data_IF_036660297372
#
_entry.id   IF_036660297372
#
_cell.length_a   1.000
_cell.length_b   1.000
_cell.length_c   1.000
_cell.angle_alpha   90.00
_cell.angle_beta   90.00
_cell.angle_gamma   90.00
#
_symmetry.space_group_name_H-M   'P 1'
#
loop_
_entity.id
_entity.type
_entity.pdbx_description
1 polymer ?
#
# COMPACT_ATOMS: atom_id res chain seq x y z
N UNK A 1 9.00 -30.69 1.57
CA UNK A 1 7.87 -30.03 2.57
C UNK A 1 8.92 -29.64 3.74
N UNK A 2 8.48 -28.55 4.08
CA UNK A 2 9.31 -28.37 5.92
C UNK A 2 8.12 -28.64 6.77
N UNK A 3 8.38 -29.74 7.48
CA UNK A 3 7.85 -30.10 8.93
C UNK A 3 7.19 -28.71 9.87
N UNK A 4 7.74 -28.10 10.09
CA UNK A 4 7.51 -26.93 11.38
C UNK A 4 7.44 -25.59 10.67
N UNK A 5 6.44 -24.89 10.32
CA UNK A 5 6.64 -23.45 10.24
C UNK A 5 6.30 -22.43 11.45
N UNK A 6 6.70 -21.45 11.48
CA UNK A 6 6.71 -20.76 12.64
C UNK A 6 6.91 -19.11 12.18
N UNK A 7 5.34 -18.21 12.38
CA UNK A 7 5.69 -17.16 11.87
C UNK A 7 5.61 -16.00 13.25
N UNK A 8 6.53 -15.13 13.28
CA UNK A 8 7.03 -14.21 14.13
C UNK A 8 6.00 -13.18 13.35
N UNK A 9 5.54 -12.18 13.97
CA UNK A 9 4.34 -10.52 13.32
C UNK A 9 3.63 -10.50 14.33
N UNK A 10 3.53 -8.99 13.60
CA UNK A 10 2.58 -8.32 14.50
C UNK A 10 0.91 -8.71 14.71
N UNK A 11 0.49 -9.06 13.40
CA UNK A 11 -0.72 -9.08 13.12
C UNK A 11 -0.51 -10.79 12.89
N UNK A 12 -1.75 -11.79 12.90
CA UNK A 12 -1.86 -12.90 12.17
C UNK A 12 -2.70 -12.75 10.87
N UNK A 13 -1.70 -12.68 10.35
CA UNK A 13 -2.18 -12.39 8.71
C UNK A 13 -2.07 -13.64 7.83
N UNK A 14 -1.69 -13.71 6.56
CA UNK A 14 -2.11 -14.80 5.45
C UNK A 14 -0.81 -15.75 6.02
N UNK A 15 0.40 -15.07 6.38
CA UNK A 15 1.47 -16.01 6.39
C UNK A 15 1.45 -17.00 7.64
N UNK A 16 0.58 -16.18 9.15
CA UNK A 16 0.36 -16.49 10.02
C UNK A 16 -0.58 -17.54 9.86
N UNK A 17 -1.65 -17.35 9.21
CA UNK A 17 -2.61 -19.01 9.00
C UNK A 17 -1.87 -19.96 8.33
N UNK A 18 -0.89 -19.95 7.35
CA UNK A 18 -0.66 -21.09 6.41
C UNK A 18 0.52 -21.64 7.47
N UNK A 19 0.99 -21.12 8.64
CA UNK A 19 1.88 -21.32 9.44
C UNK A 19 1.42 -22.07 10.44
N UNK A 20 2.22 -23.19 11.20
CA UNK A 20 1.98 -23.90 12.12
C UNK A 20 1.81 -23.67 13.86
N UNK A 21 2.53 -22.43 14.17
CA UNK A 21 2.97 -21.77 14.89
C UNK A 21 3.12 -19.93 14.49
N UNK A 22 2.75 -19.13 15.47
CA UNK A 22 2.50 -18.08 15.34
C UNK A 22 3.01 -17.43 16.82
N UNK A 23 4.09 -16.34 17.27
CA UNK A 23 4.43 -15.95 17.54
C UNK A 23 4.17 -14.37 17.70
N UNK A 24 3.62 -13.98 18.45
CA UNK A 24 3.41 -11.88 18.42
C UNK A 24 4.66 -11.60 18.65
N UNK A 25 4.49 -10.63 18.05
CA UNK A 25 5.94 -9.66 17.58
C UNK A 25 6.04 -8.68 18.61
N UNK A 26 6.87 -7.81 18.88
CA UNK A 26 6.90 -6.69 19.99
C UNK A 26 7.03 -5.94 18.46
N UNK A 27 6.30 -4.28 18.55
CA UNK A 27 6.59 -3.55 17.57
C UNK A 27 8.03 -2.60 17.98
N UNK A 28 8.51 -1.85 17.42
CA UNK A 28 10.14 -1.83 17.26
C UNK A 28 10.52 -0.56 18.95
N UNK A 29 8.84 -0.04 18.97
CA UNK A 29 8.97 0.89 19.91
C UNK A 29 8.87 0.36 21.39
N UNK A 30 8.93 -0.89 20.93
CA UNK A 30 8.28 -2.32 22.51
C UNK A 30 9.88 -2.91 22.38
N UNK A 31 10.61 -2.83 21.62
CA UNK A 31 11.90 -3.66 21.94
C UNK A 31 13.04 -3.23 21.61
N UNK A 32 14.22 -3.91 22.37
CA UNK A 32 15.93 -3.24 22.32
C UNK A 32 16.01 -3.88 20.68
N UNK A 33 16.97 -3.39 20.37
CA UNK A 33 17.48 -3.36 19.25
C UNK A 33 18.71 -2.74 18.66
N UNK A 34 19.73 -3.21 17.66
CA UNK A 34 20.75 -1.97 16.96
C UNK A 34 20.49 -2.05 15.33
N UNK A 35 21.61 -1.05 15.16
CA UNK A 35 21.74 -1.06 13.39
C UNK A 35 22.79 -0.48 13.12
N UNK A 36 23.04 -0.83 12.16
CA UNK A 36 24.28 0.17 11.39
C UNK A 36 23.84 1.01 10.39
N UNK A 37 23.86 2.18 10.58
CA UNK A 37 23.65 2.91 9.28
C UNK A 37 24.60 2.97 8.04
N UNK A 38 24.13 3.55 6.89
CA UNK A 38 25.08 3.48 5.34
C UNK A 38 26.21 4.13 5.42
N UNK A 39 26.60 4.61 6.30
CA UNK A 39 28.05 5.21 6.40
C UNK A 39 28.84 4.33 7.95
N UNK A 40 28.19 3.02 7.80
CA UNK A 40 28.60 2.33 9.07
C UNK A 40 28.44 3.35 10.83
N UNK A 41 27.62 3.92 11.01
CA UNK A 41 27.49 3.92 12.03
C UNK A 41 26.75 3.48 13.08
N UNK A 42 27.10 2.86 14.16
CA UNK A 42 26.55 2.07 14.64
C UNK A 42 25.14 3.10 16.10
N UNK A 43 24.17 2.27 15.65
CA UNK A 43 23.24 3.23 16.42
C UNK A 43 22.39 2.16 17.49
N UNK A 44 22.16 2.56 18.64
CA UNK A 44 20.89 1.74 19.75
C UNK A 44 19.42 2.04 19.27
N UNK A 45 18.30 1.04 19.65
CA UNK A 45 17.25 1.40 19.59
C UNK A 45 16.82 1.04 20.98
N UNK A 46 16.22 2.05 21.52
CA UNK A 46 15.80 1.67 23.03
C UNK A 46 14.18 1.83 22.93
N UNK A 47 13.31 0.80 23.43
CA UNK A 47 12.20 0.63 23.52
C UNK A 47 11.61 2.24 24.31
N UNK A 48 10.58 2.34 23.79
CA UNK A 48 9.68 3.94 24.43
C UNK A 48 8.75 3.39 25.46
N UNK A 49 8.26 2.54 25.22
CA UNK A 49 7.00 1.35 25.72
C UNK A 49 7.64 -0.03 26.18
N UNK A 50 6.98 0.11 27.21
CA UNK A 50 7.33 -1.98 27.76
C UNK A 50 5.93 -2.58 26.41
N UNK A 51 6.67 -3.82 26.25
CA UNK A 51 5.64 -4.62 25.35
C UNK A 51 3.97 -5.03 25.84
N UNK A 52 3.09 -4.19 24.67
CA UNK A 52 2.10 -4.34 25.20
C UNK A 52 1.33 -5.36 25.64
N UNK A 53 1.87 -6.37 25.31
CA UNK A 53 0.92 -7.79 24.94
C UNK A 53 2.55 -8.85 25.90
N UNK A 54 2.11 -9.75 27.19
CA UNK A 54 3.43 -10.53 27.96
C UNK A 54 4.08 -11.57 26.97
N UNK A 55 3.14 -12.14 26.25
CA UNK A 55 3.65 -12.86 25.00
C UNK A 55 4.46 -12.68 23.94
N UNK A 56 4.59 -11.37 23.41
CA UNK A 56 5.15 -10.79 22.70
C UNK A 56 7.00 -10.42 22.66
N UNK A 57 7.50 -11.45 22.11
CA UNK A 57 8.89 -11.34 21.49
C UNK A 57 9.73 -10.43 20.69
N UNK A 58 10.68 -10.02 21.04
CA UNK A 58 11.60 -9.34 19.86
C UNK A 58 12.14 -10.42 18.69
N UNK A 59 12.57 -9.98 17.63
CA UNK A 59 12.93 -10.87 16.55
C UNK A 59 14.29 -11.89 17.17
N UNK A 60 15.36 -10.88 17.73
CA UNK A 60 16.66 -11.32 18.23
C UNK A 60 16.16 -12.31 19.70
N UNK A 61 15.01 -11.98 20.58
CA UNK A 61 15.02 -12.50 21.63
C UNK A 61 14.71 -14.06 20.78
N UNK A 62 13.53 -14.20 20.11
CA UNK A 62 13.57 -15.59 19.08
C UNK A 62 14.71 -16.22 18.36
N UNK A 63 15.20 -15.54 17.69
CA UNK A 63 16.53 -15.98 16.92
C UNK A 63 17.60 -16.52 18.19
N UNK A 64 17.60 -15.88 19.13
CA UNK A 64 18.13 -16.35 19.71
C UNK A 64 17.59 -17.57 20.72
N UNK A 65 17.03 -17.88 20.75
CA UNK A 65 16.24 -19.30 22.13
C UNK A 65 16.27 -20.24 20.74
N UNK A 66 15.88 -19.80 19.36
CA UNK A 66 16.04 -20.84 18.23
C UNK A 66 17.48 -21.12 18.32
N UNK A 67 18.56 -20.61 18.54
CA UNK A 67 19.75 -20.68 17.76
C UNK A 67 20.60 -21.21 19.11
N UNK A 68 20.60 -20.95 20.28
CA UNK A 68 21.28 -21.34 21.62
C UNK A 68 20.71 -22.26 22.44
N UNK A 69 19.07 -21.79 22.57
CA UNK A 69 18.13 -22.63 23.60
C UNK A 69 18.26 -22.25 24.83
N UNK A 70 18.58 -20.52 24.61
CA UNK A 70 18.77 -19.84 26.07
C UNK A 70 17.97 -18.79 25.71
N UNK A 71 17.13 -18.03 26.77
CA UNK A 71 16.01 -17.33 27.01
C UNK A 71 16.95 -16.18 27.24
N UNK A 72 17.03 -15.36 26.76
CA UNK A 72 17.72 -14.08 27.10
C UNK A 72 16.81 -12.64 26.95
N UNK A 73 16.79 -11.50 27.61
CA UNK A 73 16.17 -10.51 27.39
C UNK A 73 16.67 -9.23 25.96
N UNK A 74 16.16 -9.01 25.09
CA UNK A 74 16.49 -8.50 24.33
C UNK A 74 17.88 -6.95 24.42
N UNK A 75 17.84 -6.44 25.92
CA UNK A 75 18.79 -5.63 26.37
C UNK A 75 19.73 -6.36 26.86
N UNK A 76 19.85 -7.68 27.51
CA UNK A 76 20.83 -8.20 27.46
C UNK A 76 22.04 -8.86 26.04
N UNK A 77 20.95 -9.15 24.73
CA UNK A 77 21.12 -9.57 23.62
C UNK A 77 22.25 -8.18 23.47
N UNK A 78 21.39 -6.79 23.16
CA UNK A 78 22.18 -5.99 21.99
C UNK A 78 23.23 -5.46 23.01
N UNK A 79 23.55 -5.62 24.68
CA UNK A 79 23.91 -4.88 25.49
C UNK A 79 25.77 -5.94 25.52
N UNK A 80 25.63 -7.19 25.38
CA UNK A 80 26.31 -8.21 24.91
C UNK A 80 27.29 -8.11 23.53
N UNK A 81 26.69 -7.56 22.43
CA UNK A 81 27.14 -7.37 21.68
C UNK A 81 27.77 -6.09 21.60
N UNK A 82 27.38 -5.01 21.83
CA UNK A 82 27.93 -3.85 21.82
C UNK A 82 29.18 -3.99 22.71
N UNK A 83 29.43 -4.89 23.88
CA UNK A 83 30.69 -4.84 24.56
C UNK A 83 32.18 -5.29 23.89
N UNK A 84 31.71 -6.09 22.24
CA UNK A 84 32.72 -5.59 21.27
C UNK A 84 32.96 -4.71 20.76
N UNK A 85 31.95 -4.15 20.74
CA UNK A 85 32.21 -2.47 19.81
C UNK A 85 32.83 -1.10 20.97
N UNK A 86 31.96 -1.30 22.20
CA UNK A 86 33.03 -0.47 22.75
C UNK A 86 34.18 -0.54 23.55
N UNK A 87 35.11 1.07 23.51
CA UNK A 87 36.20 0.43 23.75
C UNK A 87 36.54 1.39 25.40
N UNK A 88 37.45 1.03 25.90
CA UNK A 88 37.60 0.99 27.31
C UNK A 88 36.91 0.60 28.40
N UNK A 89 36.58 1.92 29.25
CA UNK A 89 35.45 1.23 30.35
C UNK A 89 33.80 1.17 29.52
N UNK A 90 33.17 -0.26 29.50
CA UNK A 90 32.39 -0.40 28.91
C UNK A 90 31.02 0.24 29.53
N UNK A 91 31.38 0.35 31.06
CA UNK A 91 29.91 1.06 31.92
C UNK A 91 29.58 2.48 31.38
N UNK A 92 31.00 2.92 31.17
CA UNK A 92 30.92 4.11 30.84
C UNK A 92 30.48 4.79 28.94
N UNK A 93 31.10 3.86 28.42
CA UNK A 93 31.11 3.97 26.95
C UNK A 93 29.62 3.74 26.57
N UNK A 94 28.84 2.43 27.13
CA UNK A 94 27.50 2.10 27.04
C UNK A 94 26.39 3.02 27.62
N UNK A 95 26.97 3.47 28.67
CA UNK A 95 26.06 4.97 29.17
C UNK A 95 26.04 6.16 28.52
N UNK A 96 26.89 6.65 27.77
CA UNK A 96 27.21 7.18 26.44
C UNK A 96 26.41 7.31 25.07
N UNK A 97 26.48 5.71 25.09
CA UNK A 97 25.63 5.65 23.48
C UNK A 97 24.45 5.52 23.54
N UNK A 98 23.74 5.49 25.17
CA UNK A 98 22.38 5.56 25.34
C UNK A 98 21.97 6.98 25.52
N UNK A 99 22.93 7.67 25.96
CA UNK A 99 22.68 8.86 25.74
C UNK A 99 22.53 9.66 24.52
N UNK A 100 23.76 9.27 23.74
CA UNK A 100 23.63 10.22 22.43
C UNK A 100 22.66 9.23 21.41
N UNK A 101 22.40 7.69 21.61
CA UNK A 101 22.09 7.18 20.54
C UNK A 101 22.80 6.13 19.53
N UNK A 102 24.06 6.58 19.60
CA UNK A 102 25.17 5.88 18.90
C UNK A 102 26.24 6.08 19.12
N UNK A 103 27.26 5.13 18.70
CA UNK A 103 28.88 5.01 18.80
C UNK A 103 29.51 5.91 17.69
N UNK A 104 30.17 7.25 18.76
CA UNK A 104 30.81 7.93 17.58
C UNK A 104 32.57 7.35 17.07
N UNK A 105 32.54 7.77 15.92
CA UNK A 105 33.91 7.08 15.63
C UNK A 105 33.74 6.08 15.27
N UNK A 106 32.61 5.40 14.78
CA UNK A 106 32.15 3.55 14.46
C UNK A 106 31.61 3.86 13.08
N UNK A 107 32.00 5.19 12.46
CA UNK A 107 31.32 4.89 10.76
C UNK A 107 32.88 4.15 10.12
N UNK A 108 32.62 3.74 8.72
CA UNK A 108 33.56 3.14 7.65
C UNK A 108 34.63 4.40 7.25
N UNK A 109 35.31 3.90 6.85
CA UNK A 109 36.89 4.58 6.55
C UNK A 109 35.89 5.20 4.64
N UNK A 110 36.66 6.43 4.62
CA UNK A 110 36.48 7.14 3.23
C UNK A 110 36.72 5.80 2.50
N UNK A 111 35.97 5.38 1.60
CA UNK A 111 36.07 4.75 0.17
C UNK A 111 36.71 5.27 -0.58
N UNK A 112 37.57 4.73 -1.52
CA UNK A 112 38.56 5.16 -2.66
C UNK A 112 37.29 4.69 -3.76
N UNK A 113 36.38 5.37 -4.31
CA UNK A 113 36.06 4.80 -5.64
C UNK A 113 36.43 4.64 -6.73
N UNK A 114 36.87 3.37 -6.91
CA UNK A 114 37.08 2.68 -8.78
C UNK A 114 36.91 3.60 -9.63
N UNK A 115 37.26 3.43 -11.00
CA UNK A 115 36.95 3.82 -12.14
C UNK A 115 35.67 3.34 -12.37
N UNK A 116 34.50 4.34 -12.51
CA UNK A 116 33.06 4.18 -12.60
C UNK A 116 33.21 3.01 -14.30
N UNK A 117 32.15 1.79 -14.23
CA UNK A 117 32.24 1.57 -15.69
C UNK A 117 30.69 1.91 -16.12
N UNK A 118 30.89 1.98 -17.39
CA UNK A 118 29.52 2.53 -18.11
C UNK A 118 28.66 1.05 -17.89
N UNK A 119 26.99 0.93 -17.69
CA UNK A 119 27.01 0.13 -17.73
C UNK A 119 26.58 -0.03 -19.14
N UNK A 120 26.11 -1.10 -19.79
CA UNK A 120 26.05 -1.72 -21.07
C UNK A 120 23.94 -1.64 -20.63
N UNK A 121 23.23 -0.90 -20.90
CA UNK A 121 21.70 -0.77 -21.11
C UNK A 121 21.51 -0.78 -22.24
N UNK A 122 20.75 -2.38 -22.50
CA UNK A 122 19.94 -2.21 -23.18
C UNK A 122 18.81 -1.93 -23.44
N UNK A 123 17.82 -1.42 -24.87
CA UNK A 123 17.06 -0.71 -24.98
C UNK A 123 16.14 -2.02 -24.54
N UNK A 124 14.83 -1.68 -23.81
CA UNK A 124 13.96 -2.56 -23.52
C UNK A 124 13.64 -3.01 -25.11
N UNK A 125 12.47 -3.77 -25.31
CA UNK A 125 11.94 -4.76 -26.68
C UNK A 125 10.78 -3.96 -26.60
N UNK A 126 10.54 -3.25 -27.66
CA UNK A 126 9.03 -2.89 -27.43
C UNK A 126 7.96 -3.55 -28.06
N UNK A 127 7.46 -4.23 -26.65
CA UNK A 127 6.61 -5.26 -27.24
C UNK A 127 5.30 -5.20 -26.40
N UNK A 128 4.63 -3.78 -27.12
CA UNK A 128 3.46 -3.66 -26.84
C UNK A 128 3.42 -2.94 -24.89
N UNK A 129 2.31 -3.09 -24.47
CA UNK A 129 2.20 -2.38 -23.00
C UNK A 129 2.76 -2.76 -21.88
N UNK A 130 3.69 -1.39 -21.51
CA UNK A 130 4.50 -1.63 -20.39
C UNK A 130 3.42 -1.15 -19.00
N UNK A 131 3.45 -2.20 -18.29
CA UNK A 131 2.77 -2.28 -16.95
C UNK A 131 3.99 -1.79 -16.03
N UNK A 132 3.92 -0.78 -14.93
CA UNK A 132 5.34 -0.27 -14.24
C UNK A 132 4.72 -0.19 -12.96
N UNK A 133 5.29 -1.27 -11.74
CA UNK A 133 4.89 -2.11 -10.74
C UNK A 133 5.79 -0.92 -9.59
N UNK A 134 4.93 0.17 -8.50
CA UNK A 134 5.41 0.57 -7.44
C UNK A 134 4.37 0.36 -6.32
N UNK A 135 5.39 1.31 -5.24
CA UNK A 135 4.87 0.70 -4.13
C UNK A 135 3.38 1.81 -3.45
N UNK A 136 2.51 1.52 -3.29
CA UNK A 136 1.07 2.60 -2.83
C UNK A 136 2.12 3.59 -1.46
N UNK A 137 1.50 4.61 -1.86
CA UNK A 137 2.27 5.67 -0.94
C UNK A 137 1.28 5.28 0.34
N UNK A 138 0.46 5.05 0.92
CA UNK A 138 -0.11 4.89 1.67
C UNK A 138 -0.51 3.78 2.61
N UNK A 139 -0.92 2.59 1.50
CA UNK A 139 -0.22 0.89 2.44
C UNK A 139 0.80 0.13 2.01
N UNK A 140 1.85 0.95 1.20
CA UNK A 140 3.36 0.55 1.26
C UNK A 140 2.98 -1.12 0.04
N UNK A 141 3.53 -2.29 0.41
CA UNK A 141 3.43 -3.48 0.23
C UNK A 141 2.27 -4.02 0.45
N UNK A 142 1.26 -3.30 1.48
CA UNK A 142 0.59 -3.94 2.22
C UNK A 142 0.69 -4.30 3.68
N UNK A 143 1.74 -3.72 4.56
CA UNK A 143 1.92 -3.56 5.53
C UNK A 143 0.85 -2.41 6.22
N UNK A 144 0.72 -2.21 5.62
CA UNK A 144 -0.48 -0.80 6.55
C UNK A 144 -1.51 -1.02 5.96
N UNK A 145 -2.23 -2.20 5.11
CA UNK A 145 -3.80 -2.12 4.48
C UNK A 145 -4.13 -2.88 5.78
N UNK A 146 -4.04 -2.90 7.13
CA UNK A 146 -4.67 -3.26 8.07
C UNK A 146 -4.81 -1.73 9.12
N UNK A 147 -4.75 -0.57 8.06
CA UNK A 147 -4.66 0.71 8.89
C UNK A 147 -5.76 1.43 8.55
N UNK A 148 -6.61 1.52 8.71
CA UNK A 148 -7.81 2.19 8.28
C UNK A 148 -7.48 3.57 7.97
N UNK A 149 -6.94 4.38 8.48
CA UNK A 149 -6.55 5.77 8.69
C UNK A 149 -5.62 5.89 7.08
N UNK A 150 -4.33 4.76 6.75
CA UNK A 150 -3.71 4.86 5.83
C UNK A 150 -4.98 4.37 4.63
N UNK A 151 -5.60 3.74 4.70
CA UNK A 151 -6.30 3.57 3.54
C UNK A 151 -7.61 4.73 3.27
N UNK A 152 -8.02 5.59 4.47
CA UNK A 152 -8.41 6.64 4.01
C UNK A 152 -7.63 7.84 3.43
N UNK A 153 -6.53 7.37 3.64
CA UNK A 153 -5.06 8.66 3.14
C UNK A 153 -5.56 8.59 1.87
N UNK A 154 -5.92 9.42 0.93
CA UNK A 154 -6.02 10.18 -0.47
C UNK A 154 -5.22 9.64 -0.86
N UNK A 155 -4.70 9.26 -2.27
CA UNK A 155 -3.51 9.05 -3.11
C UNK A 155 -3.33 10.64 -3.76
N UNK A 156 -1.78 11.07 -4.03
CA UNK A 156 -1.30 12.65 -3.91
C UNK A 156 -1.96 13.20 -5.36
N UNK A 157 -2.16 11.91 -6.28
CA UNK A 157 -2.18 12.62 -7.50
C UNK A 157 -3.70 12.05 -8.18
N UNK A 158 -4.33 10.83 -7.78
CA UNK A 158 -5.42 10.79 -8.36
C UNK A 158 -6.90 10.87 -7.06
N UNK A 159 -6.40 10.96 -6.25
CA UNK A 159 -7.23 11.47 -4.85
C UNK A 159 -8.10 10.51 -4.34
N UNK A 160 -7.84 8.66 -5.29
CA UNK A 160 -8.31 7.73 -4.91
C UNK A 160 -8.32 7.18 -3.70
N UNK A 161 -9.34 6.69 -2.40
CA UNK A 161 -9.04 6.19 -1.31
C UNK A 161 -9.83 5.01 -1.32
N UNK A 162 -9.49 3.77 -0.68
CA UNK A 162 -10.17 2.16 -0.31
C UNK A 162 -9.60 1.47 -1.21
N UNK A 163 -9.08 1.70 -2.64
CA UNK A 163 -8.55 0.97 -3.56
C UNK A 163 -7.61 1.50 -4.43
N UNK A 164 -7.25 -0.07 -5.28
CA UNK A 164 -6.13 0.37 -6.49
C UNK A 164 -6.57 0.68 -7.75
N UNK A 165 -6.27 0.90 -8.82
CA UNK A 165 -6.32 1.23 -10.33
C UNK A 165 -5.51 0.57 -11.31
N UNK A 166 -5.35 0.68 -12.46
CA UNK A 166 -4.93 0.39 -13.28
C UNK A 166 -4.97 1.89 -13.97
N UNK A 167 -3.49 2.55 -13.84
CA UNK A 167 -3.04 4.31 -14.03
C UNK A 167 -3.10 4.38 -15.66
N UNK A 168 -3.40 5.04 -16.58
CA UNK A 168 -3.25 4.96 -18.22
C UNK A 168 -3.15 6.70 -18.27
N UNK A 169 -2.48 6.84 -19.38
CA UNK A 169 -2.91 7.94 -20.43
C UNK A 169 -4.24 8.07 -20.87
N UNK A 170 -4.74 9.21 -21.13
CA UNK A 170 -6.32 9.51 -21.69
C UNK A 170 -6.18 8.74 -23.49
N UNK A 171 -5.23 8.78 -24.26
CA UNK A 171 -4.83 8.23 -25.49
C UNK A 171 -4.96 6.47 -25.44
N UNK A 172 -3.97 6.09 -24.33
CA UNK A 172 -3.81 4.74 -24.29
C UNK A 172 -5.36 4.27 -23.61
N UNK A 173 -6.07 4.59 -23.00
CA UNK A 173 -7.73 4.29 -22.39
C UNK A 173 -8.22 4.62 -23.57
N UNK A 174 -8.34 5.51 -24.48
CA UNK A 174 -9.24 5.99 -26.05
C UNK A 174 -8.83 4.78 -26.80
N UNK A 175 -7.81 4.50 -27.29
CA UNK A 175 -7.34 3.52 -28.00
C UNK A 175 -7.69 2.01 -27.50
N UNK A 176 -7.71 1.68 -26.42
CA UNK A 176 -8.62 0.47 -25.66
C UNK A 176 -9.69 0.82 -25.72
N UNK A 177 -10.07 1.45 -26.39
CA UNK A 177 -12.00 2.01 -26.17
C UNK A 177 -12.54 1.84 -24.69
N UNK A 178 -11.87 2.42 -24.17
CA UNK A 178 -12.03 2.98 -22.68
C UNK A 178 -12.51 4.32 -22.74
N UNK A 179 -13.40 4.53 -21.56
CA UNK A 179 -13.88 5.95 -21.34
C UNK A 179 -12.63 6.79 -20.69
N UNK A 180 -12.65 7.42 -21.84
CA UNK A 180 -10.83 8.59 -21.48
C UNK A 180 -10.93 10.13 -20.62
N UNK A 181 -12.21 9.71 -20.26
CA UNK A 181 -11.99 10.83 -19.24
C UNK A 181 -13.08 10.33 -17.31
N UNK A 182 -12.03 8.92 -17.60
CA UNK A 182 -12.95 8.36 -16.31
C UNK A 182 -14.39 7.86 -16.22
N UNK A 183 -14.99 8.87 -17.19
CA UNK A 183 -16.65 8.65 -17.02
C UNK A 183 -17.46 7.39 -17.53
N UNK A 184 -18.13 6.57 -17.33
CA UNK A 184 -18.69 5.70 -16.96
C UNK A 184 -19.91 5.82 -18.26
N UNK A 185 -19.83 5.70 -19.00
CA UNK A 185 -20.88 5.84 -20.52
C UNK A 185 -21.55 4.70 -21.02
N UNK A 186 -22.36 3.97 -20.48
CA UNK A 186 -23.33 2.72 -20.47
C UNK A 186 -24.79 3.53 -20.30
N UNK A 187 -25.26 4.09 -20.96
CA UNK A 187 -26.38 4.84 -21.32
C UNK A 187 -26.96 5.41 -20.09
N UNK A 188 -26.37 6.08 -18.86
CA UNK A 188 -26.19 6.61 -17.64
C UNK A 188 -25.30 8.01 -18.17
N UNK A 189 -26.37 9.46 -18.23
CA UNK A 189 -25.53 10.54 -17.98
C UNK A 189 -23.81 10.35 -16.96
N UNK A 190 -23.07 10.94 -17.69
CA UNK A 190 -21.50 11.30 -17.52
C UNK A 190 -21.34 11.16 -15.87
N UNK A 191 -20.57 9.80 -15.79
CA UNK A 191 -19.81 10.03 -14.49
C UNK A 191 -20.03 9.97 -13.35
N UNK A 192 -21.00 11.68 -12.75
CA UNK A 192 -20.68 11.55 -11.61
C UNK A 192 -22.32 11.41 -11.21
N UNK A 193 -22.87 10.15 -10.90
CA UNK A 193 -24.07 10.23 -9.94
C UNK A 193 -24.61 10.34 -8.81
N UNK A 194 -25.03 11.64 -8.16
CA UNK A 194 -25.47 11.87 -6.46
C UNK A 194 -24.31 11.34 -5.90
N UNK A 195 -23.04 12.22 -6.09
CA UNK A 195 -21.87 12.02 -5.57
C UNK A 195 -20.99 10.93 -5.74
N UNK A 196 -21.58 10.04 -6.48
CA UNK A 196 -20.22 8.81 -7.20
C UNK A 196 -19.74 8.80 -8.21
N UNK A 197 -18.46 8.51 -8.17
CA UNK A 197 -17.54 8.37 -9.37
C UNK A 197 -17.34 7.03 -10.00
N UNK A 198 -17.89 6.28 -10.82
CA UNK A 198 -17.25 5.24 -11.71
C UNK A 198 -16.50 4.96 -13.03
N UNK A 199 -15.98 4.27 -13.13
CA UNK A 199 -15.02 3.96 -13.77
C UNK A 199 -15.21 2.37 -14.59
N UNK A 200 -14.28 2.42 -15.50
CA UNK A 200 -14.74 1.17 -16.49
C UNK A 200 -13.46 0.02 -15.50
N UNK A 201 -13.68 -1.08 -15.60
CA UNK A 201 -12.68 -2.34 -15.25
C UNK A 201 -12.38 -3.09 -16.49
N UNK A 202 -11.02 -3.53 -16.25
CA UNK A 202 -10.49 -4.11 -17.54
C UNK A 202 -9.91 -5.69 -16.76
N UNK A 203 -9.69 -6.52 -17.61
CA UNK A 203 -8.78 -7.81 -17.05
C UNK A 203 -7.53 -7.50 -18.24
N UNK A 204 -6.58 -7.14 -17.07
CA UNK A 204 -5.51 -6.88 -17.31
C UNK A 204 -4.37 -8.03 -17.23
N UNK A 205 -3.82 -8.87 -18.72
CA UNK A 205 -3.25 -10.28 -18.67
C UNK A 205 -1.45 -9.90 -18.58
N UNK A 206 -0.59 -10.12 -17.43
CA UNK A 206 0.96 -9.86 -17.52
C UNK A 206 1.40 -11.10 -17.26
N UNK A 207 2.50 -11.27 -17.95
CA UNK A 207 2.81 -12.74 -17.52
C UNK A 207 2.32 -14.10 -18.09
N UNK A 208 1.45 -13.63 -18.61
CA UNK A 208 0.24 -15.39 -18.35
C UNK A 208 -1.23 -15.14 -17.26
N UNK A 209 -0.39 -14.32 -16.46
CA UNK A 209 -1.49 -14.37 -15.19
C UNK A 209 -2.52 -12.44 -15.51
N UNK A 210 -3.68 -12.72 -15.21
CA UNK A 210 -4.66 -12.00 -15.29
C UNK A 210 -5.71 -11.48 -14.05
N UNK A 211 -5.53 -10.22 -13.83
CA UNK A 211 -6.67 -9.79 -12.90
C UNK A 211 -7.70 -8.90 -13.44
N UNK A 212 -8.30 -8.55 -12.87
CA UNK A 212 -9.36 -7.49 -13.12
C UNK A 212 -9.67 -6.68 -12.04
N UNK A 213 -9.17 -5.18 -12.48
CA UNK A 213 -8.96 -4.22 -12.00
C UNK A 213 -9.65 -2.90 -12.70
N UNK A 214 -9.88 -2.17 -12.11
CA UNK A 214 -10.20 -0.82 -12.33
C UNK A 214 -9.43 0.56 -12.95
N UNK A 215 -9.54 1.03 -13.84
CA UNK A 215 -9.10 1.86 -15.00
C UNK A 215 -9.24 3.08 -14.22
N UNK A 216 -8.12 4.02 -14.12
CA UNK A 216 -7.89 5.40 -13.68
C UNK A 216 -7.13 5.85 -14.81
N UNK A 217 -7.75 6.78 -15.90
CA UNK A 217 -7.19 8.17 -16.87
C UNK A 217 -6.53 9.07 -16.19
N UNK A 218 -5.45 9.21 -16.00
CA UNK A 218 -4.28 10.30 -15.50
C UNK A 218 -3.82 11.24 -16.70
N UNK A 219 -4.03 12.32 -16.46
CA UNK A 219 -3.26 13.28 -17.56
C UNK A 219 -2.25 13.75 -17.28
N UNK A 220 -0.73 13.26 -18.46
CA UNK A 220 0.55 13.61 -18.30
C UNK A 220 1.49 12.25 -17.70
N UNK A 221 1.06 11.03 -18.09
CA UNK A 221 1.49 9.79 -17.94
C UNK A 221 1.89 9.27 -19.52
N UNK A 222 2.92 8.33 -19.64
CA UNK A 222 3.32 8.07 -21.33
C UNK A 222 2.40 7.21 -21.83
N UNK A 223 1.66 7.55 -23.11
CA UNK A 223 0.85 6.55 -23.79
C UNK A 223 1.80 4.61 -24.21
N UNK A 224 0.86 4.06 -23.57
CA UNK A 224 1.09 2.70 -23.93
C UNK A 224 1.72 2.21 -22.40
N UNK A 225 1.65 2.90 -21.24
CA UNK A 225 2.33 2.87 -19.59
C UNK A 225 1.20 2.62 -19.28
N UNK A 226 1.12 1.76 -17.99
CA UNK A 226 0.32 1.14 -17.12
C UNK A 226 0.85 1.25 -15.64
N UNK A 227 0.47 2.11 -14.86
CA UNK A 227 0.62 1.93 -13.64
C UNK A 227 0.01 1.39 -12.50
N UNK A 228 1.05 0.28 -11.91
CA UNK A 228 -0.01 -0.63 -10.84
C UNK A 228 0.61 -0.10 -9.46
N UNK A 229 -0.14 -0.17 -8.55
CA UNK A 229 0.45 0.19 -6.84
C UNK A 229 0.47 -1.14 -6.37
N UNK A 230 1.37 -1.93 -5.64
CA UNK A 230 1.23 -3.42 -4.65
C UNK A 230 0.23 -2.71 -3.39
N UNK A 231 0.07 -3.52 -2.89
CA UNK A 231 -0.12 -3.36 -1.04
C UNK A 231 -2.19 -3.61 -1.14
N UNK A 232 -2.63 -3.44 -1.83
CA UNK A 232 -4.18 -3.65 -2.11
C UNK A 232 -4.20 -5.23 -2.07
N UNK A 233 -5.53 -6.04 -1.98
CA UNK A 233 -5.97 -7.13 -2.61
C UNK A 233 -5.85 -8.12 -1.32
N UNK A 234 -5.52 -7.80 -0.14
CA UNK A 234 -4.80 -8.60 0.67
C UNK A 234 -6.31 -9.16 1.26
N UNK A 235 -6.19 -10.69 1.44
CA UNK A 235 -7.36 -11.11 1.68
C UNK A 235 -6.92 -12.26 3.30
N UNK A 236 -7.00 -11.75 4.36
CA UNK A 236 -7.58 -12.93 5.25
C UNK A 236 -9.45 -13.50 4.96
N UNK A 237 -9.27 -14.68 4.62
CA UNK A 237 -10.07 -15.73 4.08
C UNK A 237 -10.68 -15.86 6.00
N UNK A 238 -11.90 -14.69 6.25
CA UNK A 238 -12.63 -14.71 7.26
C UNK A 238 -13.46 -15.58 7.54
N UNK A 239 -13.62 -16.13 6.21
CA UNK A 239 -14.77 -17.50 6.77
C UNK A 239 -14.26 -18.24 7.64
N UNK A 240 -14.69 -18.30 9.17
CA UNK A 240 -14.82 -20.07 9.98
C UNK A 240 -15.37 -20.68 8.86
N UNK A 241 -14.33 -21.55 8.20
CA UNK A 241 -15.18 -22.61 7.31
C UNK A 241 -16.19 -23.72 8.13
N UNK A 242 -16.08 -23.72 9.36
CA UNK A 242 -17.07 -24.82 10.34
C UNK A 242 -18.67 -23.96 10.25
N UNK A 243 -18.40 -22.68 10.34
CA UNK A 243 -19.92 -22.17 9.94
C UNK A 243 -20.76 -21.17 9.40
N UNK A 244 -19.81 -21.12 8.00
CA UNK A 244 -20.52 -19.99 6.99
C UNK A 244 -21.11 -18.29 7.58
N UNK A 245 -21.08 -18.25 8.95
CA UNK A 245 -21.31 -16.86 8.70
C UNK A 245 -19.68 -15.66 9.11
N UNK A 246 -19.86 -14.77 8.15
CA UNK A 246 -19.10 -13.63 7.75
C UNK A 246 -18.82 -13.29 8.69
N UNK A 247 -17.55 -12.71 9.68
CA UNK A 247 -16.64 -12.24 10.31
C UNK A 247 -17.73 -11.22 11.28
N UNK A 248 -18.01 -10.15 10.68
CA UNK A 248 -18.83 -9.08 10.92
C UNK A 248 -20.53 -9.76 11.35
N UNK A 249 -20.68 -10.91 11.48
CA UNK A 249 -22.11 -10.83 12.21
C UNK A 249 -21.78 -12.34 13.65
N UNK A 250 -20.94 -11.79 14.22
CA UNK A 250 -20.15 -12.42 15.67
C UNK A 250 -20.61 -11.87 16.71
N UNK A 251 -21.10 -11.61 17.17
CA UNK A 251 -21.39 -11.26 18.74
C UNK A 251 -20.64 -11.05 19.93
N UNK A 252 -19.35 -11.79 18.93
CA UNK A 252 -17.83 -11.88 19.98
C UNK A 252 -17.12 -10.84 19.38
N UNK A 253 -16.45 -9.85 19.63
CA UNK A 253 -15.91 -8.69 19.74
C UNK A 253 -14.41 -8.75 20.22
N UNK A 254 -14.30 -10.40 20.74
CA UNK A 254 -12.84 -10.60 21.02
C UNK A 254 -12.17 -11.34 19.65
N UNK A 255 -12.92 -11.76 19.01
CA UNK A 255 -12.32 -12.14 17.46
C UNK A 255 -12.00 -11.06 16.53
N UNK A 256 -12.22 -9.87 16.29
CA UNK A 256 -11.99 -8.48 16.20
C UNK A 256 -10.77 -8.34 16.40
N UNK A 257 -10.35 -8.21 17.18
CA UNK A 257 -8.72 -8.02 17.41
C UNK A 257 -7.97 -8.56 16.82
N UNK A 258 -7.75 -9.79 16.75
CA UNK A 258 -6.62 -11.06 16.67
C UNK A 258 -7.09 -11.52 15.34
N UNK A 259 -8.33 -11.66 14.45
CA UNK A 259 -8.18 -12.26 13.09
C UNK A 259 -8.96 -10.89 12.10
N UNK A 260 -8.72 -9.34 12.56
CA UNK A 260 -9.20 -8.34 12.15
C UNK A 260 -9.13 -8.29 10.39
N UNK A 261 -10.13 -8.13 9.34
CA UNK A 261 -10.19 -7.92 8.25
C UNK A 261 -9.18 -7.27 7.96
N UNK A 262 -8.22 -7.43 6.78
CA UNK A 262 -7.53 -5.96 6.38
C UNK A 262 -8.34 -6.10 5.26
N UNK A 263 -8.94 -4.43 6.14
CA UNK A 263 -9.63 -3.88 5.12
C UNK A 263 -10.74 -4.22 3.84
N UNK A 264 -11.63 -4.67 5.14
CA UNK A 264 -12.96 -5.56 4.14
C UNK A 264 -13.94 -4.42 3.49
N UNK A 265 -14.53 -4.32 2.46
CA UNK A 265 -15.52 -2.94 2.35
C UNK A 265 -17.04 -3.90 2.05
N UNK A 266 -17.44 -2.54 1.31
CA UNK A 266 -19.01 -3.19 0.56
C UNK A 266 -18.73 -3.23 -1.07
N UNK A 267 -19.13 -3.65 -1.47
CA UNK A 267 -18.93 -4.27 -3.09
C UNK A 267 -20.01 -3.45 -3.53
N UNK A 268 -19.63 -3.17 -5.10
CA UNK A 268 -20.82 -2.10 -5.62
C UNK A 268 -21.86 -2.63 -5.64
N UNK A 269 -22.60 -3.80 -5.46
CA UNK A 269 -23.75 -4.28 -5.59
C UNK A 269 -24.53 -4.89 -3.80
N UNK A 270 -23.70 -4.03 -2.60
CA UNK A 270 -23.81 -3.74 -1.05
C UNK A 270 -23.63 -5.13 -1.04
N UNK A 271 -22.57 -5.90 -1.52
CA UNK A 271 -22.51 -6.88 -0.68
C UNK A 271 -21.26 -6.76 -0.06
N UNK A 272 -20.99 -7.16 1.25
CA UNK A 272 -19.12 -7.55 1.88
C UNK A 272 -18.30 -8.41 1.25
N UNK A 273 -17.32 -7.26 0.74
CA UNK A 273 -16.14 -8.16 0.43
C UNK A 273 -14.43 -8.25 1.46
N UNK A 274 -14.28 -9.63 1.29
CA UNK A 274 -13.17 -9.64 2.26
C UNK A 274 -11.76 -9.09 1.78
N UNK A 275 -11.99 -8.04 0.93
CA UNK A 275 -10.69 -7.30 0.23
C UNK A 275 -11.26 -6.03 -0.29
N UNK A 276 -9.81 -5.07 -0.05
CA UNK A 276 -10.16 -3.99 -0.73
C UNK A 276 -9.19 -3.85 -1.76
N UNK A 277 -9.24 -2.98 -3.28
CA UNK A 277 -9.19 -3.16 -3.99
C UNK A 277 -8.26 -4.77 -4.64
N UNK A 278 -7.10 -4.72 -5.51
CA UNK A 278 -6.95 -5.78 -5.98
C UNK A 278 -5.50 -6.08 -5.93
N UNK A 279 -5.36 -7.27 -5.63
CA UNK A 279 -3.91 -7.90 -5.62
C UNK A 279 -3.09 -8.16 -6.91
N UNK A 280 -1.89 -7.32 -7.36
CA UNK A 280 -1.22 -7.22 -8.24
C UNK A 280 0.51 -7.46 -8.35
N UNK A 281 0.78 -8.25 -6.60
CA UNK A 281 1.54 -8.53 -6.44
C UNK A 281 2.53 -9.59 -7.38
N UNK A 282 1.42 -10.87 -7.84
CA UNK A 282 2.28 -11.63 -8.18
C UNK A 282 2.10 -11.63 -10.00
N UNK A 283 1.59 -10.56 -10.35
CA UNK A 283 1.95 -10.23 -11.77
C UNK A 283 3.36 -9.42 -12.03
N UNK A 284 3.96 -9.30 -11.02
CA UNK A 284 5.14 -8.25 -10.91
C UNK A 284 6.41 -9.56 -11.50
N UNK A 285 7.54 -9.08 -12.19
CA UNK A 285 8.23 -9.99 -12.56
C UNK A 285 9.77 -9.95 -11.30
N UNK A 286 10.35 -10.95 -10.91
CA UNK A 286 11.49 -11.08 -10.55
C UNK A 286 12.42 -10.59 -10.75
N UNK A 287 12.80 -9.43 -9.70
CA UNK A 287 13.96 -8.59 -9.79
C UNK A 287 13.78 -7.33 -10.89
N UNK A 288 12.38 -7.12 -11.48
CA UNK A 288 12.32 -6.15 -12.18
C UNK A 288 11.07 -5.55 -11.16
N UNK A 289 11.02 -4.09 -11.70
CA UNK A 289 9.76 -3.16 -11.42
C UNK A 289 8.82 -2.89 -12.92
N UNK A 290 9.11 -3.76 -13.81
CA UNK A 290 8.54 -3.52 -15.10
C UNK A 290 8.31 -4.63 -15.80
N UNK A 291 6.85 -4.32 -16.19
CA UNK A 291 6.98 -5.89 -17.48
C UNK A 291 6.03 -5.31 -18.72
N UNK A 292 6.51 -5.84 -19.79
CA UNK A 292 5.97 -5.49 -20.69
C UNK A 292 5.36 -6.28 -21.70
N UNK A 293 4.83 -6.62 -22.91
CA UNK A 293 3.93 -7.26 -23.63
C UNK A 293 2.43 -7.77 -22.80
N UNK A 294 2.08 -6.73 -22.09
CA UNK A 294 0.60 -6.56 -21.21
C UNK A 294 -0.71 -6.32 -22.63
N UNK A 295 -1.63 -7.34 -21.96
CA UNK A 295 -2.93 -7.00 -22.78
C UNK A 295 -3.96 -6.71 -22.16
N UNK A 296 -4.70 -5.98 -22.80
CA UNK A 296 -5.79 -5.43 -21.83
C UNK A 296 -7.01 -5.58 -22.51
N UNK A 297 -8.03 -5.85 -22.17
CA UNK A 297 -9.56 -6.30 -22.53
C UNK A 297 -10.64 -5.60 -21.47
N UNK A 298 -11.33 -4.96 -22.37
CA UNK A 298 -12.51 -4.34 -21.50
C UNK A 298 -13.49 -5.60 -20.78
N UNK A 299 -13.65 -5.46 -19.47
CA UNK A 299 -14.41 -6.52 -18.84
C UNK A 299 -16.04 -5.62 -18.38
N UNK A 300 -15.91 -5.02 -17.82
CA UNK A 300 -17.17 -4.29 -17.44
C UNK A 300 -17.32 -2.67 -17.39
N UNK A 301 -18.47 -1.99 -16.78
CA UNK A 301 -18.55 -0.62 -16.65
C UNK A 301 -18.86 -0.68 -15.45
N UNK A 302 -19.06 0.79 -14.95
CA UNK A 302 -20.10 1.30 -13.61
C UNK A 302 -19.30 0.43 -12.09
N UNK A 303 -17.91 0.30 -12.48
CA UNK A 303 -17.28 0.26 -10.81
C UNK A 303 -17.21 1.44 -10.27
N UNK A 304 -18.12 1.60 -9.25
CA UNK A 304 -18.21 2.94 -7.74
C UNK A 304 -16.36 2.65 -7.61
N UNK A 305 -16.34 4.02 -7.86
CA UNK A 305 -15.05 3.80 -6.90
C UNK A 305 -14.54 5.53 -5.83
N UNK A 306 -14.05 5.24 -4.69
CA UNK A 306 -14.35 6.50 -3.58
C UNK A 306 -12.97 7.38 -3.98
N UNK A 307 -13.26 8.16 -4.50
CA UNK A 307 -12.29 9.83 -4.38
C UNK A 307 -12.58 11.08 -3.76
N UNK A 308 -11.61 11.58 -3.14
CA UNK A 308 -12.07 12.69 -2.00
C UNK A 308 -11.78 14.05 -3.51
N UNK A 309 -11.76 15.38 -2.69
CA UNK A 309 -11.35 16.65 -3.20
C UNK A 309 -11.80 16.60 -4.56
N UNK A 310 -12.37 15.83 -5.12
CA UNK A 310 -13.34 16.66 -6.53
C UNK A 310 -13.57 18.29 -6.86
N UNK A 311 -12.51 18.41 -7.55
CA UNK A 311 -12.73 19.91 -7.31
C UNK A 311 -12.94 20.27 -8.89
N UNK A 312 -12.69 19.28 -9.53
CA UNK A 312 -13.12 19.61 -11.18
C UNK A 312 -14.74 19.74 -11.75
N UNK A 313 -15.48 19.53 -10.81
CA UNK A 313 -17.00 19.39 -11.02
C UNK A 313 -17.73 20.65 -10.18
N UNK A 314 -18.51 21.35 -9.82
CA UNK A 314 -19.29 22.09 -9.46
C UNK A 314 -20.92 21.46 -9.20
N UNK A 315 -20.55 19.95 -8.94
CA UNK A 315 -22.09 19.72 -8.72
C UNK A 315 -23.29 19.91 -8.73
N UNK A 316 -23.75 20.52 -9.80
CA UNK A 316 -25.02 21.31 -10.27
C UNK A 316 -24.68 22.38 -9.63
N UNK A 317 -23.85 22.62 -8.69
CA UNK A 317 -23.57 24.61 -7.78
C UNK A 317 -23.25 25.08 -8.93
N UNK A 318 -24.39 26.48 -9.07
CA UNK A 318 -23.76 27.60 -9.53
C UNK A 318 -22.62 28.58 -9.18
N UNK A 319 -21.34 27.73 -8.74
CA UNK A 319 -20.57 28.64 -8.37
C UNK A 319 -19.80 29.51 -9.09
N UNK A 320 -19.56 29.15 -10.44
CA UNK A 320 -19.33 30.01 -11.50
C UNK A 320 -20.31 30.24 -12.56
N UNK A 321 -20.44 31.33 -12.64
CA UNK A 321 -21.39 31.20 -14.15
C UNK A 321 -20.39 31.69 -15.35
N UNK A 322 -20.88 31.57 -16.23
CA UNK A 322 -20.47 31.40 -17.95
C UNK A 322 -22.00 31.60 -18.65
N UNK A 323 -21.30 32.40 -19.66
CA UNK A 323 -22.50 32.30 -20.67
C UNK A 323 -21.93 33.24 -22.50
N UNK A 324 -22.24 32.95 -23.26
CA UNK A 324 -21.97 33.63 -24.85
C UNK A 324 -21.97 35.27 -25.16
N UNK A 325 -21.66 35.81 -25.41
CA UNK A 325 -21.50 37.22 -25.41
C UNK A 325 -23.12 37.51 -26.07
N UNK A 326 -23.32 36.37 -26.55
CA UNK A 326 -24.75 36.97 -27.40
C UNK A 326 -25.70 36.68 -26.35
N UNK A 327 -25.52 35.52 -25.15
CA UNK A 327 -26.59 35.60 -24.32
C UNK A 327 -26.82 37.06 -22.88
N UNK A 328 -25.42 37.37 -22.96
CA UNK A 328 -25.00 38.32 -22.48
C UNK A 328 -26.07 39.52 -23.04
N UNK A 329 -25.91 39.47 -24.39
CA UNK A 329 -26.66 40.68 -24.95
C UNK A 329 -27.82 40.71 -25.02
N UNK A 330 -28.67 39.41 -25.06
CA UNK A 330 -30.32 39.57 -24.77
C UNK A 330 -30.50 38.64 -23.42
N UNK A 331 -29.65 38.45 -22.47
CA UNK A 331 -29.74 38.97 -20.96
C UNK A 331 -28.94 39.46 -20.11
N UNK A 332 -28.35 40.49 -20.10
CA UNK A 332 -27.43 40.73 -19.14
C UNK A 332 -27.63 40.56 -17.48
N UNK A 333 -28.47 40.04 -16.87
CA UNK A 333 -28.70 39.79 -16.06
C UNK A 333 -28.38 38.25 -15.48
N UNK A 334 -28.17 37.49 -16.69
CA UNK A 334 -28.48 36.12 -16.75
C UNK A 334 -27.59 35.42 -15.37
N UNK A 335 -26.14 36.48 -14.99
CA UNK A 335 -25.55 35.60 -13.77
C UNK A 335 -26.55 35.37 -12.70
N UNK A 336 -27.78 36.56 -12.79
CA UNK A 336 -28.61 36.70 -11.03
C UNK A 336 -29.78 36.14 -11.57
N UNK A 337 -29.95 35.32 -12.06
CA UNK A 337 -31.00 34.09 -12.02
C UNK A 337 -31.03 33.20 -11.28
N UNK A 338 -32.16 32.98 -10.27
CA UNK A 338 -31.68 32.08 -9.35
C UNK A 338 -31.65 30.96 -9.79
N UNK A 339 -30.75 29.84 -9.46
CA UNK A 339 -31.02 28.62 -9.59
C UNK A 339 -31.14 27.79 -8.61
N UNK A 340 -32.41 27.18 -8.57
CA UNK A 340 -32.83 26.39 -7.51
C UNK A 340 -31.99 26.24 -6.43
N UNK A 341 -32.59 27.10 -5.11
CA UNK A 341 -31.72 26.48 -3.58
C UNK A 341 -31.68 24.66 -3.61
N UNK A 342 -30.49 24.58 -3.79
CA UNK A 342 -30.34 22.48 -3.71
C UNK A 342 -30.43 22.42 -2.08
#
# INVERSE_FOLDING_TARGET
RVNTTIHLGLLRDETARASRWHIPKTHYLEAWGDGRTYDGTLSVIQPLIAPLYEAAHSEIEVLNVLGTGIDASGYDLVRDVWRGEVSGSFEQGWRRVLHDGYLADSGYDAASPGTPSTPQISAPEDDGLEVVFRLDPSVLDGSFANNAWMQELPDLVTKITWDNVAVMSAQTAADLGLAADGTYTDGQENGYSEGNFFVDRVNLTVNGETINIPVWVQPGLPDGTIGLTHGYGRSIATTREEEGTPFWDTDDQTDIYFDGPIAGGVGPDGEPVNTVGVRTSHLRPSGSRVATGATIEKASSGYMIATTQETGSMQGRAIVRWGSLEEFRENPEFVREDTEPI
#
